data_IF_608979678312
#
_entry.id   IF_608979678312
#
_cell.length_a   1.000
_cell.length_b   1.000
_cell.length_c   1.000
_cell.angle_alpha   90.00
_cell.angle_beta   90.00
_cell.angle_gamma   90.00
#
_symmetry.space_group_name_H-M   'P 1'
#
loop_
_entity.id
_entity.type
_entity.pdbx_description
1 polymer ?
#
# COMPACT_ATOMS: atom_id res chain seq x y z
N UNK A 1 28.94 -3.24 -2.13
CA UNK A 1 27.58 -3.65 -3.09
C UNK A 1 26.27 -3.73 -2.32
N UNK A 2 25.73 -3.27 -1.73
CA UNK A 2 24.59 -3.33 -1.02
C UNK A 2 23.79 -3.78 -1.92
N UNK A 3 23.17 -5.29 -1.27
CA UNK A 3 22.09 -6.00 -2.29
C UNK A 3 20.81 -5.19 -1.19
N UNK A 4 20.02 -3.90 -2.15
CA UNK A 4 18.56 -3.09 -1.47
C UNK A 4 18.07 -4.40 -1.77
N UNK A 5 17.46 -4.76 -0.99
CA UNK A 5 15.92 -6.02 -0.95
C UNK A 5 14.90 -4.87 -1.56
N UNK A 6 14.47 -5.18 -2.42
CA UNK A 6 13.56 -4.41 -3.20
C UNK A 6 11.96 -3.89 -2.28
N UNK A 7 12.28 -3.07 -1.41
CA UNK A 7 10.76 -3.00 -0.50
C UNK A 7 9.86 -2.44 -1.10
N UNK A 8 8.68 -3.16 -1.14
CA UNK A 8 7.38 -2.41 -1.48
C UNK A 8 6.81 -1.46 -0.95
N UNK A 9 5.57 -1.01 -1.46
CA UNK A 9 5.52 0.24 -0.85
C UNK A 9 4.35 -0.21 0.25
N UNK A 10 3.77 -1.55 0.24
CA UNK A 10 3.43 -2.25 1.00
C UNK A 10 4.07 -2.29 2.39
N UNK A 11 5.50 -2.30 2.27
CA UNK A 11 5.96 -2.64 3.55
C UNK A 11 6.17 -1.48 4.35
N UNK A 12 6.49 -0.23 3.72
CA UNK A 12 6.27 0.77 4.02
C UNK A 12 5.08 1.50 4.70
N UNK A 13 3.76 1.33 4.27
CA UNK A 13 2.89 1.05 4.67
C UNK A 13 2.21 0.48 6.04
N UNK A 14 2.54 -0.70 6.02
CA UNK A 14 2.10 -1.95 7.18
C UNK A 14 3.67 -1.34 9.00
N UNK A 15 4.57 -0.58 8.22
CA UNK A 15 5.66 -0.07 9.03
C UNK A 15 5.13 0.88 9.83
N UNK A 16 3.85 1.63 9.43
CA UNK A 16 3.39 2.98 10.07
C UNK A 16 2.14 2.54 11.08
N UNK A 17 2.48 3.33 12.79
CA UNK A 17 1.36 3.40 13.38
C UNK A 17 0.11 3.99 13.17
N UNK A 18 -0.57 3.66 13.97
CA UNK A 18 -2.01 4.71 13.95
C UNK A 18 -1.61 6.19 14.06
N UNK A 19 -0.86 6.47 15.20
CA UNK A 19 -0.26 7.48 15.23
C UNK A 19 0.67 8.52 13.87
N UNK A 20 1.54 7.31 13.33
CA UNK A 20 2.19 7.96 12.14
C UNK A 20 0.97 8.38 10.80
N UNK A 21 0.15 7.31 10.85
CA UNK A 21 -1.17 7.93 9.68
C UNK A 21 -2.15 8.98 9.99
N UNK A 22 -2.25 9.17 11.17
CA UNK A 22 -2.70 11.00 11.59
C UNK A 22 -1.63 11.74 11.81
N UNK A 23 -0.43 12.06 11.25
CA UNK A 23 0.31 12.53 12.00
C UNK A 23 0.50 13.43 10.49
N UNK A 24 -0.22 14.59 10.06
CA UNK A 24 0.27 15.14 9.07
C UNK A 24 1.26 15.90 8.50
N UNK A 25 2.34 15.72 9.36
CA UNK A 25 4.20 16.17 9.15
C UNK A 25 4.68 14.79 9.20
N UNK A 26 4.20 13.96 8.76
CA UNK A 26 5.02 12.77 9.11
C UNK A 26 6.13 12.66 7.37
N UNK A 27 6.18 13.21 6.61
CA UNK A 27 6.60 13.60 5.50
C UNK A 27 7.16 15.12 5.09
N UNK A 28 6.61 15.70 5.95
CA UNK A 28 7.15 17.49 5.77
C UNK A 28 8.42 17.62 5.67
N UNK A 29 9.18 17.60 6.14
CA UNK A 29 10.22 17.63 5.73
C UNK A 29 10.89 16.85 4.79
N UNK A 30 10.70 15.57 4.25
CA UNK A 30 11.29 14.73 3.28
C UNK A 30 10.04 15.43 2.24
N UNK A 31 9.47 16.16 2.09
CA UNK A 31 8.81 16.02 0.81
C UNK A 31 9.00 17.97 0.09
N UNK A 32 10.28 18.17 -0.71
CA UNK A 32 10.54 19.12 -1.45
C UNK A 32 9.89 19.55 -2.05
N UNK A 33 9.50 20.83 -2.47
CA UNK A 33 8.96 21.21 -4.03
C UNK A 33 9.20 20.68 -5.06
N UNK A 34 8.38 20.13 -5.88
CA UNK A 34 8.87 19.47 -6.82
C UNK A 34 9.21 20.83 -8.15
N UNK A 35 10.75 20.05 -8.31
CA UNK A 35 11.16 21.37 -9.41
C UNK A 35 10.47 21.11 -10.81
N UNK A 36 10.79 22.31 -11.87
CA UNK A 36 10.43 22.39 -12.83
C UNK A 36 11.40 21.51 -13.90
N UNK A 37 12.48 20.77 -13.43
CA UNK A 37 13.07 19.88 -14.55
C UNK A 37 14.17 19.33 -12.95
N UNK A 38 14.52 18.26 -13.43
CA UNK A 38 15.51 16.89 -13.02
C UNK A 38 16.76 17.02 -13.77
N UNK A 39 17.88 17.19 -12.93
CA UNK A 39 18.97 16.69 -13.13
C UNK A 39 19.53 15.43 -13.55
N UNK A 40 18.79 14.30 -13.10
CA UNK A 40 19.19 13.40 -13.34
C UNK A 40 18.12 12.41 -12.75
N UNK A 41 17.70 10.74 -13.42
CA UNK A 41 16.52 10.06 -12.71
C UNK A 41 17.02 9.83 -11.20
N UNK A 42 17.15 9.46 -10.74
CA UNK A 42 17.76 9.73 -9.30
C UNK A 42 16.64 10.48 -8.63
N UNK A 43 17.25 11.88 -8.94
CA UNK A 43 16.49 13.44 -8.16
C UNK A 43 15.24 13.30 -8.88
N UNK A 44 14.25 12.60 -9.82
CA UNK A 44 13.22 12.68 -9.76
C UNK A 44 12.66 11.63 -9.04
N UNK A 45 13.35 10.76 -9.15
CA UNK A 45 12.95 9.42 -8.17
C UNK A 45 12.51 9.55 -6.56
N UNK A 46 13.88 10.11 -6.03
CA UNK A 46 13.86 10.90 -4.56
C UNK A 46 12.82 11.79 -4.10
N UNK A 47 12.64 12.77 -5.13
CA UNK A 47 11.34 13.67 -5.33
C UNK A 47 9.78 13.11 -5.29
N UNK A 48 9.85 11.95 -5.93
CA UNK A 48 8.38 11.40 -5.96
C UNK A 48 8.17 10.34 -4.97
N UNK A 49 9.04 9.69 -4.40
CA UNK A 49 8.90 8.87 -3.22
C UNK A 49 8.16 9.54 -1.80
N UNK A 50 8.59 10.44 -1.64
CA UNK A 50 8.00 11.24 -0.32
C UNK A 50 6.69 12.01 -0.30
N UNK A 51 5.94 12.21 -1.71
CA UNK A 51 4.61 12.29 -2.17
C UNK A 51 4.04 11.44 -2.16
N UNK A 52 4.64 10.30 -3.04
CA UNK A 52 3.53 9.17 -3.35
C UNK A 52 3.19 8.50 -1.80
N UNK A 53 4.57 8.73 -0.57
CA UNK A 53 3.92 8.30 0.46
C UNK A 53 3.24 8.97 1.31
N UNK A 54 3.03 10.28 1.01
CA UNK A 54 1.91 11.31 2.05
C UNK A 54 0.87 10.81 1.62
N UNK A 55 0.62 10.69 -0.21
CA UNK A 55 -0.74 11.03 -0.80
C UNK A 55 -1.57 9.41 -0.17
N UNK A 56 -0.80 8.66 -0.24
CA UNK A 56 -1.18 7.05 0.61
C UNK A 56 -1.10 7.27 2.07
N UNK A 57 -0.86 7.96 3.25
CA UNK A 57 -0.91 8.21 4.39
C UNK A 57 -1.98 9.09 4.39
N UNK A 58 -2.47 10.10 3.39
CA UNK A 58 -3.54 10.74 3.27
C UNK A 58 -4.90 10.06 3.01
N UNK A 59 -4.67 9.55 1.99
CA UNK A 59 -6.31 8.37 1.90
C UNK A 59 -6.22 7.43 3.28
N UNK A 60 -5.38 7.17 3.37
CA UNK A 60 -5.95 5.80 4.89
C UNK A 60 -6.07 6.78 5.88
N UNK A 61 -5.61 7.89 6.20
CA UNK A 61 -6.16 9.22 7.12
C UNK A 61 -7.53 9.30 6.74
N UNK A 62 -8.12 9.88 5.46
CA UNK A 62 -9.01 9.58 5.35
C UNK A 62 -10.07 8.61 5.69
N UNK A 63 -9.74 7.51 5.53
CA UNK A 63 -10.51 6.06 5.18
C UNK A 63 -10.54 5.81 6.78
N UNK A 64 -9.74 5.85 7.73
CA UNK A 64 -10.34 6.16 9.14
C UNK A 64 -10.67 7.08 9.91
N UNK A 65 -10.84 8.01 9.06
CA UNK A 65 -12.08 8.92 9.81
C UNK A 65 -13.25 8.76 9.37
N UNK A 66 -13.43 8.16 8.30
CA UNK A 66 -15.17 7.59 7.94
C UNK A 66 -14.95 5.37 8.09
N UNK A 67 -14.26 5.31 9.16
CA UNK A 67 -14.37 4.22 9.36
C UNK A 67 -15.84 3.30 9.85
N UNK A 68 -16.57 4.11 10.57
CA UNK A 68 -17.84 3.39 11.07
C UNK A 68 -18.86 3.35 9.60
N UNK A 69 -18.68 3.77 8.83
CA UNK A 69 -19.07 3.80 7.26
C UNK A 69 -18.45 2.54 6.08
N UNK A 70 -17.06 2.68 6.69
CA UNK A 70 -16.69 1.68 5.56
C UNK A 70 -16.94 0.32 5.58
N UNK A 71 -16.95 -0.56 4.45
CA UNK A 71 -17.56 -2.04 4.00
C UNK A 71 -16.55 -2.29 4.70
N UNK A 72 -17.47 -3.47 5.92
CA UNK A 72 -16.38 -4.87 6.30
C UNK A 72 -17.14 -6.23 5.26
N UNK A 73 -16.19 -7.37 6.18
CA UNK A 73 -16.77 -8.41 5.85
C UNK A 73 -16.37 -9.29 6.59
N UNK A 74 -16.78 -10.58 6.78
CA UNK A 74 -16.55 -11.47 8.02
C UNK A 74 -15.54 -12.47 7.67
N UNK A 75 -14.49 -13.03 8.47
CA UNK A 75 -13.69 -13.84 8.35
C UNK A 75 -14.43 -15.16 9.52
N UNK A 76 -14.77 -16.40 8.11
CA UNK A 76 -15.07 -17.54 8.82
C UNK A 76 -13.72 -18.34 9.62
N UNK A 77 -12.59 -18.19 8.54
CA UNK A 77 -10.83 -18.98 9.25
C UNK A 77 -9.75 -18.23 8.36
N UNK A 78 -8.88 -18.20 9.42
CA UNK A 78 -7.58 -17.91 8.70
C UNK A 78 -6.12 -18.54 8.76
N UNK A 79 -5.54 -18.96 7.95
CA UNK A 79 -4.92 -20.11 7.76
C UNK A 79 -3.89 -19.37 7.23
N UNK A 80 -2.63 -20.15 7.55
CA UNK A 80 -0.90 -19.40 7.28
C UNK A 80 -0.53 -19.75 5.95
N UNK A 81 -0.41 -19.30 5.00
CA UNK A 81 0.56 -19.97 3.86
C UNK A 81 1.39 -20.76 3.99
N UNK A 82 1.45 -21.72 3.41
CA UNK A 82 2.57 -23.28 2.79
C UNK A 82 2.64 -22.92 1.69
N UNK A 83 3.97 -22.36 1.15
CA UNK A 83 4.60 -23.02 -0.14
C UNK A 83 5.40 -23.82 -0.07
N UNK A 84 4.90 -24.56 -1.03
CA UNK A 84 5.65 -26.24 -1.34
C UNK A 84 7.55 -25.95 -1.17
N UNK A 85 7.40 -24.88 -2.13
CA UNK A 85 9.20 -24.76 -2.41
C UNK A 85 9.80 -23.63 -2.23
N UNK A 86 11.18 -23.26 -2.25
CA UNK A 86 12.06 -22.04 -1.91
C UNK A 86 11.85 -21.23 -0.67
N UNK A 87 13.10 -21.34 0.34
CA UNK A 87 13.46 -20.88 1.16
C UNK A 87 13.98 -19.79 1.39
N UNK A 88 12.78 -18.84 1.50
CA UNK A 88 12.65 -17.41 1.42
C UNK A 88 11.83 -17.39 2.74
N UNK A 89 12.40 -16.85 3.86
CA UNK A 89 12.05 -16.24 5.65
C UNK A 89 10.72 -15.50 5.50
N UNK A 90 10.56 -14.82 4.17
CA UNK A 90 9.24 -13.91 3.87
C UNK A 90 7.88 -14.67 4.11
N UNK A 91 8.10 -15.91 3.98
CA UNK A 91 6.62 -16.50 4.12
C UNK A 91 5.91 -16.51 5.39
N UNK A 92 6.13 -15.87 6.75
CA UNK A 92 5.61 -15.74 7.68
C UNK A 92 4.73 -14.79 7.83
N UNK A 93 4.10 -14.21 7.04
CA UNK A 93 2.76 -13.25 7.07
C UNK A 93 2.40 -12.95 5.50
N UNK A 94 2.03 -14.53 5.26
CA UNK A 94 0.89 -14.69 3.89
C UNK A 94 0.21 -15.18 4.42
N UNK A 95 -1.21 -15.25 4.02
CA UNK A 95 -2.35 -15.86 5.09
C UNK A 95 -3.52 -15.83 4.32
N UNK A 96 -4.09 -17.30 3.88
CA UNK A 96 -5.51 -17.06 3.28
C UNK A 96 -6.65 -16.88 3.97
N UNK A 97 -7.54 -16.57 3.81
CA UNK A 97 -8.92 -15.48 4.53
C UNK A 97 -10.13 -16.30 3.76
N UNK A 98 -10.60 -17.16 4.44
CA UNK A 98 -11.87 -17.70 4.14
C UNK A 98 -12.80 -16.99 4.26
N UNK A 99 -13.84 -16.14 3.48
CA UNK A 99 -14.83 -14.87 3.84
C UNK A 99 -16.23 -16.14 4.34
N UNK A 100 -16.95 -15.54 5.46
CA UNK A 100 -17.90 -16.19 5.97
C UNK A 100 -18.93 -15.47 4.92
N UNK A 101 -20.06 -16.54 4.69
CA UNK A 101 -20.91 -16.26 3.58
C UNK A 101 -22.45 -16.33 4.18
N UNK A 102 -22.65 -16.20 5.43
CA UNK A 102 -24.02 -16.11 6.01
C UNK A 102 -24.93 -15.27 5.49
N UNK A 103 -25.77 -15.43 4.94
CA UNK A 103 -26.82 -14.59 4.21
C UNK A 103 -27.33 -13.21 5.10
N UNK A 104 -27.18 -13.26 6.18
CA UNK A 104 -28.15 -12.43 6.73
C UNK A 104 -27.77 -10.76 6.63
N UNK A 105 -26.40 -10.16 5.54
CA UNK A 105 -25.80 -9.04 5.39
C UNK A 105 -26.10 -8.67 4.24
N UNK A 106 -27.09 -8.02 3.98
CA UNK A 106 -27.45 -7.58 2.25
C UNK A 106 -25.97 -6.57 2.07
N UNK A 107 -25.17 -6.92 0.89
CA UNK A 107 -24.33 -6.03 0.73
C UNK A 107 -22.91 -6.49 1.44
N UNK A 108 -22.83 -7.23 1.31
CA UNK A 108 -21.21 -7.59 2.08
C UNK A 108 -19.65 -7.61 0.53
N UNK A 109 -19.06 -5.80 1.26
CA UNK A 109 -18.05 -6.16 0.72
C UNK A 109 -17.27 -7.14 0.51
N UNK A 110 -16.95 -7.35 -0.96
CA UNK A 110 -15.95 -8.35 -1.21
C UNK A 110 -14.40 -7.95 -0.84
N UNK A 111 -13.08 -8.04 -0.88
CA UNK A 111 -12.22 -7.57 -0.87
C UNK A 111 -11.59 -8.01 -2.06
N UNK A 112 -10.73 -7.22 -2.87
CA UNK A 112 -10.34 -7.59 -3.81
C UNK A 112 -8.82 -7.52 -4.15
N UNK A 113 -8.09 -8.07 -4.95
CA UNK A 113 -6.63 -7.66 -5.39
C UNK A 113 -6.45 -5.93 -5.26
N UNK A 114 -5.45 -5.67 -4.50
CA UNK A 114 -4.95 -4.08 -4.76
C UNK A 114 -5.44 -3.86 -3.20
N UNK A 115 -6.66 -4.67 -2.62
CA UNK A 115 -7.67 -3.62 -1.29
C UNK A 115 -6.58 -3.68 -0.14
N UNK A 116 -6.34 -2.62 0.40
CA UNK A 116 -6.14 -2.25 1.56
C UNK A 116 -7.05 -2.57 3.01
N UNK A 117 -6.67 -3.63 3.70
CA UNK A 117 -7.85 -4.33 4.80
C UNK A 117 -7.29 -4.03 6.13
N UNK A 118 -8.04 -3.67 7.31
CA UNK A 118 -7.57 -3.80 8.40
C UNK A 118 -8.22 -4.87 9.13
N UNK A 119 -7.48 -6.19 10.01
CA UNK A 119 -8.19 -7.07 10.47
C UNK A 119 -8.43 -7.10 11.91
N UNK A 120 -9.51 -7.41 12.41
CA UNK A 120 -10.19 -7.08 14.02
C UNK A 120 -10.47 -8.31 14.33
N UNK A 121 -11.07 -8.20 16.00
CA UNK A 121 -11.76 -9.14 16.46
C UNK A 121 -13.02 -9.30 16.49
N UNK A 122 -13.67 -7.62 16.43
CA UNK A 122 -15.12 -7.35 16.38
C UNK A 122 -15.11 -6.08 15.47
N UNK A 123 -16.29 -6.12 15.05
CA UNK A 123 -16.34 -4.94 14.11
C UNK A 123 -16.18 -3.72 14.35
N UNK A 124 -15.09 -2.94 13.91
CA UNK A 124 -14.40 -1.95 14.33
C UNK A 124 -15.80 -0.41 13.40
N UNK A 125 -15.82 0.40 14.37
CA UNK A 125 -16.31 1.94 14.71
C UNK A 125 -15.71 2.66 14.50
N UNK A 126 -15.25 2.48 15.20
CA UNK A 126 -14.06 3.96 15.89
C UNK A 126 -12.60 3.73 15.69
N UNK A 127 -11.79 4.85 15.33
CA UNK A 127 -10.02 4.59 15.52
C UNK A 127 -9.36 3.36 16.57
N UNK A 128 -10.02 4.06 17.42
CA UNK A 128 -8.94 3.00 18.78
C UNK A 128 -9.85 1.87 18.64
N UNK A 129 -10.83 1.02 17.96
CA UNK A 129 -10.94 0.09 17.95
C UNK A 129 -10.08 -1.11 16.80
N UNK A 130 -8.99 -0.07 16.30
CA UNK A 130 -8.44 -0.65 15.51
C UNK A 130 -6.80 -0.95 15.88
N UNK A 131 -6.72 -0.51 17.84
CA UNK A 131 -5.89 -0.75 18.20
C UNK A 131 -5.73 -2.16 19.06
N UNK A 132 -4.48 -3.07 18.55
CA UNK A 132 -3.15 -3.16 17.72
C UNK A 132 -3.99 -3.24 16.46
N UNK A 133 -2.99 -2.30 15.91
CA UNK A 133 -3.33 -2.10 13.83
C UNK A 133 -2.45 -3.02 13.29
N UNK A 134 -3.47 -4.27 12.86
CA UNK A 134 -3.59 -5.17 11.99
C UNK A 134 -3.92 -4.83 10.29
N UNK A 135 -2.72 -4.30 9.78
CA UNK A 135 -2.66 -3.78 8.38
C UNK A 135 -2.99 -5.61 7.76
N UNK A 136 -3.65 -5.46 6.41
CA UNK A 136 -3.50 -6.90 5.35
C UNK A 136 -3.97 -5.92 3.84
N UNK A 137 -2.41 -6.26 3.31
CA UNK A 137 -2.49 -6.29 1.39
C UNK A 137 -3.35 -7.42 0.93
N UNK A 138 -4.34 -7.55 0.19
CA UNK A 138 -4.83 -8.40 -0.82
C UNK A 138 -4.02 -8.53 -1.90
N UNK A 139 -3.17 -9.96 -1.71
CA UNK A 139 -3.00 -10.28 -3.49
C UNK A 139 -3.34 -11.13 -4.62
N UNK A 140 -4.14 -11.64 -4.09
CA UNK A 140 -5.13 -12.67 -4.74
C UNK A 140 -6.29 -13.05 -4.20
N UNK A 141 -7.21 -13.47 -5.20
CA UNK A 141 -8.18 -13.99 -4.57
C UNK A 141 -8.40 -15.47 -5.29
N UNK A 142 -9.37 -16.16 -4.90
CA UNK A 142 -9.43 -17.93 -5.13
C UNK A 142 -10.74 -17.79 -4.97
N UNK A 143 -11.44 -18.17 -6.09
CA UNK A 143 -13.17 -18.32 -6.20
C UNK A 143 -13.57 -16.79 -5.86
N UNK A 144 -14.83 -16.49 -4.89
CA UNK A 144 -15.39 -15.52 -4.31
C UNK A 144 -15.25 -15.74 -3.01
N UNK A 145 -15.14 -16.65 -2.26
CA UNK A 145 -14.38 -16.60 -0.80
C UNK A 145 -13.35 -16.82 -0.01
N UNK A 146 -12.22 -17.13 -0.96
CA UNK A 146 -11.07 -17.07 -0.76
C UNK A 146 -10.23 -15.75 -0.83
N UNK A 147 -9.61 -15.20 0.39
CA UNK A 147 -8.66 -13.98 -0.38
C UNK A 147 -7.13 -14.70 0.14
N UNK A 148 -6.42 -13.79 -0.52
CA UNK A 148 -4.07 -13.87 -0.05
C UNK A 148 -4.53 -13.17 0.60
N UNK A 149 -3.95 -13.00 1.82
CA UNK A 149 -3.12 -11.72 2.26
C UNK A 149 -1.43 -11.45 2.62
N UNK A 150 -1.29 -10.27 2.57
CA UNK A 150 0.37 -10.19 3.32
C UNK A 150 -0.49 -9.57 4.43
N UNK A 151 0.29 -9.52 5.85
CA UNK A 151 0.07 -9.02 7.10
C UNK A 151 0.91 -8.16 7.30
N UNK A 152 0.69 -7.07 8.15
CA UNK A 152 2.01 -6.69 8.56
C UNK A 152 2.75 -7.11 9.87
N UNK A 153 1.82 -7.83 10.28
CA UNK A 153 3.08 -8.70 11.45
C UNK A 153 2.84 -10.27 11.49
N UNK A 154 3.48 -10.46 12.17
CA UNK A 154 3.24 -12.67 11.98
C UNK A 154 2.25 -12.61 13.34
N UNK A 155 1.37 -13.50 13.07
CA UNK A 155 -0.04 -13.80 14.31
C UNK A 155 0.09 -15.44 14.59
N UNK A 156 0.00 -15.20 16.31
CA UNK A 156 0.15 -16.40 17.03
C UNK A 156 -0.91 -17.45 16.82
N UNK A 157 -1.17 -18.54 16.82
CA UNK A 157 -2.60 -19.31 16.59
C UNK A 157 -3.98 -18.94 17.05
N UNK A 158 -3.51 -18.52 18.53
CA UNK A 158 -4.96 -17.94 18.30
C UNK A 158 -5.02 -16.38 18.70
N UNK A 159 -4.72 -15.64 18.24
CA UNK A 159 -4.93 -14.30 17.73
C UNK A 159 -5.78 -14.56 16.08
N UNK A 160 -5.02 -15.46 15.16
CA UNK A 160 -5.68 -16.01 13.72
C UNK A 160 -7.13 -16.25 13.90
N UNK A 161 -7.35 -17.11 15.27
CA UNK A 161 -8.97 -17.95 15.71
C UNK A 161 -9.48 -16.63 16.17
N UNK A 162 -8.93 -15.29 16.82
CA UNK A 162 -9.73 -14.57 17.22
C UNK A 162 -10.39 -13.70 16.10
N UNK A 163 -9.41 -13.01 15.18
CA UNK A 163 -9.70 -12.43 13.71
C UNK A 163 -11.32 -13.03 13.33
N UNK A 164 -12.30 -12.01 13.19
CA UNK A 164 -14.04 -12.11 13.02
C UNK A 164 -14.10 -11.59 11.93
N UNK A 165 -13.57 -10.12 11.50
CA UNK A 165 -14.00 -9.19 10.74
C UNK A 165 -12.66 -8.73 10.04
N UNK A 166 -13.03 -8.19 8.65
CA UNK A 166 -12.20 -6.93 8.03
C UNK A 166 -13.00 -6.27 7.92
N UNK A 167 -12.56 -4.72 7.55
CA UNK A 167 -13.07 -3.44 6.79
C UNK A 167 -11.75 -3.44 5.94
N UNK A 168 -12.74 -2.71 4.85
CA UNK A 168 -12.09 -2.29 3.59
C UNK A 168 -10.74 -0.19 4.51
N UNK A 169 -10.05 -0.72 3.98
CA UNK A 169 -9.40 1.14 4.58
C UNK A 169 -9.73 1.58 2.96
N UNK A 170 -8.43 1.74 1.65
CA UNK A 170 -8.43 1.73 1.02
C UNK A 170 -7.88 0.99 -0.21
N UNK A 171 -7.34 1.21 -1.45
CA UNK A 171 -6.53 0.09 -2.74
C UNK A 171 -5.84 0.82 -3.02
N UNK A 172 -4.80 0.15 -3.42
CA UNK A 172 -2.86 0.55 -3.13
C UNK A 172 -2.63 0.00 -4.81
N UNK A 173 -3.40 0.08 -5.23
CA UNK A 173 -3.11 -0.81 -6.71
C UNK A 173 -2.55 0.46 -7.72
N UNK A 174 -3.14 1.58 -7.87
CA UNK A 174 -2.29 2.71 -8.47
C UNK A 174 -1.06 3.09 -7.84
N UNK A 175 -0.91 3.55 -6.29
CA UNK A 175 0.32 3.64 -5.80
C UNK A 175 1.15 2.59 -5.55
N UNK A 176 0.98 1.33 -5.66
CA UNK A 176 1.58 0.14 -6.03
C UNK A 176 2.00 0.43 -7.71
N UNK A 177 1.15 0.83 -8.37
CA UNK A 177 1.76 0.82 -9.56
C UNK A 177 2.82 1.86 -10.08
N UNK A 178 2.73 3.14 -9.50
CA UNK A 178 3.72 4.34 -9.73
C UNK A 178 4.71 3.64 -8.60
N UNK A 179 4.50 3.33 -7.32
CA UNK A 179 6.73 2.49 -6.51
C UNK A 179 6.67 1.85 -6.97
N UNK A 180 6.64 0.86 -8.09
CA UNK A 180 7.09 0.04 -8.74
C UNK A 180 7.68 0.79 -10.23
N UNK A 181 7.35 1.98 -10.98
CA UNK A 181 7.66 2.43 -11.71
C UNK A 181 8.76 2.92 -11.08
N UNK A 182 8.49 3.82 -10.24
CA UNK A 182 9.74 4.56 -9.39
C UNK A 182 11.01 3.87 -9.01
N UNK A 183 10.64 2.12 -8.43
CA UNK A 183 11.64 1.53 -8.39
C UNK A 183 12.08 0.50 -9.57
N UNK A 184 11.80 0.42 -10.83
CA UNK A 184 12.07 0.00 -11.65
C UNK A 184 13.59 0.17 -12.17
N UNK A 185 14.51 0.95 -12.15
CA UNK A 185 15.98 1.35 -12.53
C UNK A 185 15.84 0.84 -14.01
N UNK A 186 15.85 -0.47 -14.37
CA UNK A 186 16.41 -0.41 -15.25
C UNK A 186 15.71 -0.76 -16.86
N UNK A 187 14.47 -0.88 -16.98
CA UNK A 187 13.27 -0.49 -17.72
C UNK A 187 12.80 0.92 -17.92
N UNK A 188 13.12 1.60 -16.62
CA UNK A 188 12.42 3.19 -17.21
C UNK A 188 13.43 4.23 -17.06
N UNK A 189 15.07 3.73 -16.42
CA UNK A 189 15.56 5.10 -16.61
C UNK A 189 15.85 5.19 -17.88
N UNK A 190 15.72 4.90 -19.16
CA UNK A 190 16.12 5.13 -21.04
C UNK A 190 14.74 6.33 -20.81
N UNK A 191 13.93 5.98 -20.42
CA UNK A 191 12.19 6.39 -20.90
C UNK A 191 12.24 8.07 -20.03
N UNK A 192 12.47 7.43 -18.64
CA UNK A 192 12.72 9.03 -17.55
C UNK A 192 14.06 9.64 -18.35
N UNK A 193 15.22 9.38 -18.58
CA UNK A 193 16.24 10.11 -19.03
C UNK A 193 15.75 10.90 -20.41
N UNK A 194 14.78 9.99 -21.34
CA UNK A 194 14.32 10.97 -22.87
C UNK A 194 13.89 11.99 -22.47
N UNK A 195 12.49 12.21 -21.43
CA UNK A 195 11.52 12.74 -20.73
C UNK A 195 12.76 13.46 -20.06
N UNK A 196 13.59 13.70 -19.41
CA UNK A 196 14.33 15.09 -18.67
C UNK A 196 15.21 15.58 -19.35
N UNK A 197 15.65 14.62 -21.06
CA UNK A 197 16.34 15.33 -21.31
C UNK A 197 16.13 16.30 -22.55
N UNK A 198 14.47 15.57 -23.10
CA UNK A 198 13.73 16.52 -24.26
C UNK A 198 13.51 17.91 -24.32
N UNK A 199 13.12 17.98 -22.84
CA UNK A 199 13.11 19.67 -22.30
C UNK A 199 14.83 20.97 -22.44
N UNK A 200 15.37 20.40 -23.09
CA UNK A 200 17.10 20.92 -22.79
C UNK A 200 17.15 21.75 -24.86
N UNK A 201 16.43 21.06 -25.82
CA UNK A 201 16.40 21.26 -26.90
C UNK A 201 15.26 22.68 -27.62
N UNK A 202 14.25 23.26 -26.52
CA UNK A 202 13.92 24.53 -26.46
C UNK A 202 15.23 25.70 -26.52
N UNK A 203 15.80 25.91 -27.31
CA UNK A 203 16.45 27.08 -27.79
C UNK A 203 15.74 28.09 -28.09
N UNK A 204 15.21 29.01 -27.69
CA UNK A 204 14.31 30.31 -27.42
C UNK A 204 15.34 31.32 -28.72
N UNK A 205 15.58 31.10 -30.27
CA UNK A 205 15.85 31.55 -30.96
C UNK A 205 14.72 32.85 -30.99
N UNK A 206 15.74 33.50 -30.22
CA UNK A 206 15.78 35.19 -30.27
C UNK A 206 16.10 35.77 -31.69
N UNK A 207 14.90 35.99 -32.38
CA UNK A 207 15.41 36.67 -33.88
C UNK A 207 15.19 37.55 -33.29
N UNK A 208 16.89 38.71 -33.40
CA UNK A 208 16.91 39.97 -33.03
C UNK A 208 16.43 40.86 -34.89
N UNK A 209 15.42 41.49 -34.67
CA UNK A 209 14.97 42.29 -35.88
C UNK A 209 15.75 43.44 -35.46
N UNK A 210 16.40 43.63 -36.63
CA UNK A 210 16.88 44.61 -37.21
C UNK A 210 16.19 46.17 -37.66
#
# INVERSE_FOLDING_TARGET
MEKNEKTTLFDRVSSWSIKDILNRDLFKQKRKTIPDRFGTVDEYVHCFIPHLLEETRTELFSSLKSLSRSPVFFTHSMEKRIKESSGSSSNTLLYDITLSNEDNFSAKYQPKCGDLIALTKTRPRRIDDLDPLLLAYVFKMDGDLIISVHVSRSLSPGEKHSIRFGVSLTTLTTNTRIWNALHNEAANSTLIQSVLQGNNQVRVRKQSCV
#
